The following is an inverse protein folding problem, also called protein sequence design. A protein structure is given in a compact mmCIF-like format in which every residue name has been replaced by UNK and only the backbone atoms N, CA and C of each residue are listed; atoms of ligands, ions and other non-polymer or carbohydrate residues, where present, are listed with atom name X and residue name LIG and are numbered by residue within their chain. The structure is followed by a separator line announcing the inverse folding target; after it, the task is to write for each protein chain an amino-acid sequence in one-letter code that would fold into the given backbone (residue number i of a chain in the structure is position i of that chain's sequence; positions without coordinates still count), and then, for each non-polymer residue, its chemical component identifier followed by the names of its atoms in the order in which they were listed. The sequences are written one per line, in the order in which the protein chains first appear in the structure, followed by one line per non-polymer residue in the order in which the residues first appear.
data_IF_246485124143
#
_entry.id   IF_246485124143
#
_cell.length_a   1.000
_cell.length_b   1.000
_cell.length_c   1.000
_cell.angle_alpha   90.00
_cell.angle_beta   90.00
_cell.angle_gamma   90.00
#
_symmetry.space_group_name_H-M   'P 1'
#
loop_
_entity.id
_entity.type
_entity.pdbx_description
1 polymer ?
#
# COMPACT_ATOMS: atom_id res chain seq x y z
N UNK A 1 -16.98 -17.14 20.60
CA UNK A 1 -17.49 -16.35 21.88
C UNK A 1 -17.26 -15.26 21.14
N UNK A 2 -17.50 -14.84 19.98
CA UNK A 2 -17.31 -13.60 19.31
C UNK A 2 -18.76 -12.44 19.48
N UNK A 3 -19.35 -13.03 19.82
CA UNK A 3 -20.84 -12.26 19.54
C UNK A 3 -21.19 -10.79 20.59
N UNK A 4 -20.48 -11.42 21.54
CA UNK A 4 -20.55 -10.79 22.93
C UNK A 4 -19.63 -9.49 23.21
N UNK A 5 -18.96 -9.55 22.13
CA UNK A 5 -17.57 -8.42 21.92
C UNK A 5 -17.98 -7.08 21.03
N UNK A 6 -19.25 -7.14 20.42
CA UNK A 6 -19.51 -6.13 19.12
C UNK A 6 -20.43 -5.52 20.14
N UNK A 7 -21.50 -5.72 20.61
CA UNK A 7 -22.54 -5.38 21.47
C UNK A 7 -21.91 -4.70 22.71
N UNK A 8 -20.71 -4.46 23.19
CA UNK A 8 -20.32 -3.55 23.88
C UNK A 8 -19.61 -1.87 23.07
N UNK A 9 -19.07 -2.29 22.00
CA UNK A 9 -18.68 -1.13 21.27
C UNK A 9 -19.76 -0.01 21.09
N UNK A 10 -21.03 -0.71 20.86
CA UNK A 10 -22.07 0.17 20.30
C UNK A 10 -23.57 0.46 21.42
N UNK A 11 -23.13 -0.16 22.85
CA UNK A 11 -24.28 0.76 24.06
C UNK A 11 -23.55 1.20 24.67
N UNK A 12 -23.55 2.52 24.58
CA UNK A 12 -23.26 3.52 25.49
C UNK A 12 -24.40 3.97 26.39
N UNK A 13 -25.00 3.22 27.64
CA UNK A 13 -26.15 3.14 28.46
C UNK A 13 -26.15 4.72 28.77
N UNK A 14 -27.29 5.36 28.85
CA UNK A 14 -27.58 6.58 29.43
C UNK A 14 -27.44 6.26 31.16
N UNK A 15 -27.43 7.83 31.82
CA UNK A 15 -27.79 7.73 33.70
C UNK A 15 -26.47 8.22 34.31
N UNK A 16 -26.18 9.30 34.67
CA UNK A 16 -27.04 10.28 35.64
C UNK A 16 -26.22 11.80 35.53
N UNK A 17 -27.01 13.07 35.61
CA UNK A 17 -26.91 14.46 35.39
C UNK A 17 -25.57 14.95 36.27
N UNK A 18 -25.08 15.69 35.38
CA UNK A 18 -24.61 17.21 36.49
C UNK A 18 -24.70 18.63 35.38
N UNK A 19 -25.64 18.74 35.59
CA UNK A 19 -26.39 20.24 34.66
C UNK A 19 -25.06 21.43 34.74
N UNK A 20 -24.52 21.22 33.19
CA UNK A 20 -24.05 22.47 32.45
C UNK A 20 -24.92 23.17 31.76
N UNK A 21 -24.73 24.65 31.41
CA UNK A 21 -25.46 25.06 30.60
C UNK A 21 -25.70 24.98 29.13
N UNK A 22 -26.87 24.45 28.76
CA UNK A 22 -27.00 24.12 27.03
C UNK A 22 -26.01 24.49 25.77
N UNK A 23 -25.07 24.02 25.60
CA UNK A 23 -24.34 24.68 24.49
C UNK A 23 -25.78 24.21 23.02
N UNK A 24 -25.49 25.00 22.90
CA UNK A 24 -26.61 25.19 21.12
C UNK A 24 -26.34 24.24 20.43
N UNK A 25 -27.55 23.15 20.30
CA UNK A 25 -27.90 22.17 19.18
C UNK A 25 -26.69 22.38 18.13
N UNK A 26 -25.16 21.54 18.32
CA UNK A 26 -24.55 21.68 17.29
C UNK A 26 -25.23 20.59 16.56
N UNK A 27 -25.97 20.85 15.11
CA UNK A 27 -26.70 19.98 14.72
C UNK A 27 -25.52 19.31 13.71
N UNK A 28 -26.06 17.72 14.49
CA UNK A 28 -25.44 16.55 13.80
C UNK A 28 -25.52 16.51 12.40
N UNK A 29 -23.88 16.81 11.66
CA UNK A 29 -23.87 16.51 10.31
C UNK A 29 -23.37 15.36 10.03
N UNK A 30 -24.22 14.13 10.63
CA UNK A 30 -23.10 12.68 9.88
C UNK A 30 -24.21 12.58 8.24
N UNK A 31 -23.36 12.74 7.32
CA UNK A 31 -23.73 12.65 5.99
C UNK A 31 -24.01 10.96 5.40
N UNK A 32 -23.27 9.92 6.14
CA UNK A 32 -23.01 8.67 5.59
C UNK A 32 -22.93 8.00 6.71
N UNK A 33 -24.10 7.16 7.04
CA UNK A 33 -24.17 5.92 7.85
C UNK A 33 -23.12 5.03 6.94
N UNK A 34 -22.60 4.16 8.13
CA UNK A 34 -22.07 3.07 7.82
C UNK A 34 -22.28 1.75 7.63
N UNK A 35 -22.57 0.90 6.58
CA UNK A 35 -23.10 -0.04 6.12
C UNK A 35 -22.40 -1.33 7.29
N UNK A 36 -23.33 -1.40 8.54
CA UNK A 36 -22.26 -2.41 9.87
C UNK A 36 -22.27 -3.83 8.38
N UNK A 37 -23.39 -4.18 8.16
CA UNK A 37 -22.70 -6.03 6.91
C UNK A 37 -21.64 -6.23 6.31
N UNK A 38 -21.86 -4.45 5.36
CA UNK A 38 -20.81 -4.55 4.60
C UNK A 38 -19.10 -4.54 5.28
N UNK A 39 -19.19 -3.53 5.98
CA UNK A 39 -17.79 -3.67 7.09
C UNK A 39 -17.23 -4.74 7.52
N UNK A 40 -18.68 -5.67 7.93
CA UNK A 40 -18.25 -6.74 8.52
C UNK A 40 -18.04 -8.02 7.57
N UNK A 41 -18.65 -7.99 6.60
CA UNK A 41 -18.12 -8.86 5.22
C UNK A 41 -16.58 -9.02 4.68
N UNK A 42 -16.43 -7.16 4.65
CA UNK A 42 -15.24 -6.93 4.52
C UNK A 42 -13.85 -7.74 5.30
N UNK A 43 -14.38 -7.27 6.80
CA UNK A 43 -13.33 -8.00 8.01
C UNK A 43 -13.51 -9.46 7.93
N UNK A 44 -14.46 -10.07 7.56
CA UNK A 44 -14.27 -11.88 7.58
C UNK A 44 -13.36 -12.50 6.27
N UNK A 45 -13.62 -11.65 5.16
CA UNK A 45 -13.42 -11.67 4.08
C UNK A 45 -11.49 -12.34 3.91
N UNK A 46 -11.05 -13.11 3.37
CA UNK A 46 -9.45 -13.38 2.73
C UNK A 46 -9.29 -12.21 2.75
N UNK A 47 -7.67 -11.93 3.20
CA UNK A 47 -7.29 -10.60 2.52
C UNK A 47 -6.46 -11.11 1.15
N UNK A 48 -6.33 -10.02 -0.07
CA UNK A 48 -5.91 -10.73 -1.47
C UNK A 48 -4.02 -10.59 -0.90
N UNK A 49 -3.98 -11.85 -1.72
CA UNK A 49 -2.06 -11.50 -2.12
C UNK A 49 -1.92 -10.54 -2.56
N UNK A 50 -0.21 -10.11 -2.01
CA UNK A 50 0.64 -8.54 -1.70
C UNK A 50 1.77 -8.58 -1.03
N UNK A 51 2.65 -7.69 -1.40
CA UNK A 51 3.35 -7.58 -0.83
C UNK A 51 3.62 -6.60 0.68
N UNK A 52 2.12 -5.87 1.07
CA UNK A 52 1.82 -5.94 2.27
C UNK A 52 0.51 -5.91 2.46
N UNK A 53 -0.20 -6.61 2.80
CA UNK A 53 -1.81 -7.27 3.07
C UNK A 53 -2.18 -6.04 4.04
N UNK A 54 -3.15 -5.57 3.72
CA UNK A 54 -3.96 -4.65 4.76
C UNK A 54 -4.93 -3.75 4.85
N UNK A 55 -5.32 -2.56 5.34
CA UNK A 55 -6.92 -1.94 5.14
C UNK A 55 -6.68 -0.71 4.52
N UNK A 56 -7.31 0.11 3.82
CA UNK A 56 -7.40 1.63 3.56
C UNK A 56 -9.04 1.65 4.25
N UNK A 57 -8.86 2.76 4.79
CA UNK A 57 -10.45 3.50 5.79
C UNK A 57 -10.14 4.35 5.26
N UNK A 58 -11.46 5.03 5.09
CA UNK A 58 -12.05 6.51 5.39
C UNK A 58 -13.23 6.49 6.54
N UNK A 59 -12.63 7.51 7.43
CA UNK A 59 -13.32 7.98 8.55
C UNK A 59 -13.92 9.28 8.61
N UNK A 60 -15.17 9.83 8.53
CA UNK A 60 -15.57 11.02 8.48
C UNK A 60 -15.89 11.25 9.90
N UNK A 61 -15.65 13.08 9.83
CA UNK A 61 -15.63 13.46 11.45
C UNK A 61 -16.92 14.33 11.34
N UNK A 62 -17.27 14.45 12.32
CA UNK A 62 -18.60 14.99 12.49
C UNK A 62 -19.09 16.50 12.59
N UNK A 63 -17.46 17.34 13.10
CA UNK A 63 -17.67 18.67 13.05
C UNK A 63 -18.17 19.07 11.42
N UNK A 64 -17.25 18.55 10.45
CA UNK A 64 -16.77 19.45 9.10
C UNK A 64 -17.42 18.48 8.41
N UNK A 65 -17.46 17.86 8.53
CA UNK A 65 -17.91 16.25 7.65
C UNK A 65 -16.95 15.84 6.82
N UNK A 66 -16.02 16.22 7.07
CA UNK A 66 -14.45 16.19 6.54
C UNK A 66 -14.23 14.55 6.19
N UNK A 67 -13.36 13.82 5.63
CA UNK A 67 -12.62 12.64 5.59
C UNK A 67 -11.13 12.24 5.90
N UNK A 68 -10.79 11.29 6.95
CA UNK A 68 -9.88 10.91 7.00
C UNK A 68 -9.61 9.81 6.27
N UNK A 69 -8.74 9.70 4.90
CA UNK A 69 -7.95 8.76 4.55
C UNK A 69 -6.72 8.55 5.41
N UNK A 70 -6.73 7.40 5.83
CA UNK A 70 -5.65 6.35 6.11
C UNK A 70 -5.42 4.97 6.21
N UNK A 71 -4.78 4.03 6.32
CA UNK A 71 -4.14 2.89 6.67
C UNK A 71 -3.80 1.97 7.87
N UNK A 72 -4.20 0.55 8.04
CA UNK A 72 -4.11 -0.24 8.90
C UNK A 72 -3.96 -1.85 8.33
N UNK A 73 -2.92 -2.24 9.40
CA UNK A 73 -3.01 -4.09 9.09
C UNK A 73 -4.01 -4.92 10.34
N UNK A 74 -4.35 -3.69 11.65
CA UNK A 74 -5.11 -3.92 12.40
C UNK A 74 -6.29 -3.23 12.78
N UNK A 75 -7.11 -3.30 12.10
CA UNK A 75 -8.42 -2.19 12.03
C UNK A 75 -9.45 -2.52 13.73
N UNK A 76 -9.43 -3.64 14.12
CA UNK A 76 -9.90 -3.28 15.49
C UNK A 76 -8.69 -2.58 16.94
N UNK A 77 -7.28 -2.20 16.57
CA UNK A 77 -6.55 -1.98 17.72
C UNK A 77 -6.47 -0.06 16.90
N UNK A 78 -7.42 -0.29 15.53
CA UNK A 78 -6.72 1.20 15.26
C UNK A 78 -8.15 2.34 15.28
N UNK A 79 -9.32 1.27 15.40
CA UNK A 79 -11.04 1.46 15.45
C UNK A 79 -11.15 1.88 17.39
N UNK A 80 -10.37 1.04 18.16
CA UNK A 80 -9.78 1.72 19.53
C UNK A 80 -9.52 2.74 19.45
N UNK A 81 -8.27 3.37 19.02
CA UNK A 81 -7.78 4.67 18.57
C UNK A 81 -8.69 5.86 18.45
N UNK A 82 -9.25 5.47 17.41
CA UNK A 82 -10.84 6.65 17.06
C UNK A 82 -11.63 7.02 18.00
N UNK A 83 -12.29 5.88 18.77
CA UNK A 83 -13.06 5.80 19.87
C UNK A 83 -12.46 6.46 21.24
N UNK A 84 -11.36 6.05 21.55
CA UNK A 84 -11.12 7.24 23.15
C UNK A 84 -10.15 8.16 22.91
N UNK A 85 -9.56 8.62 21.71
CA UNK A 85 -8.30 9.81 21.70
C UNK A 85 -8.55 10.86 21.07
N UNK A 86 -9.60 10.90 20.22
CA UNK A 86 -10.13 11.99 19.54
C UNK A 86 -11.01 12.68 19.99
N UNK A 87 -11.03 14.47 20.02
CA UNK A 87 -11.74 15.06 21.28
C UNK A 87 -13.31 15.47 20.36
N UNK A 88 -13.75 14.65 18.60
CA UNK A 88 -14.99 15.06 18.62
C UNK A 88 -15.19 13.25 17.87
N UNK A 89 -16.26 12.85 17.55
CA UNK A 89 -17.04 11.83 17.10
C UNK A 89 -16.80 11.74 15.48
N UNK A 90 -15.96 10.17 15.57
CA UNK A 90 -15.50 10.00 14.22
C UNK A 90 -16.79 8.51 13.61
N UNK A 91 -16.79 8.59 12.33
CA UNK A 91 -17.11 7.43 11.82
C UNK A 91 -16.44 6.38 10.90
N UNK A 92 -16.25 5.57 10.95
CA UNK A 92 -15.73 4.64 10.21
C UNK A 92 -16.54 4.56 8.84
N UNK A 93 -16.87 5.36 7.83
CA UNK A 93 -17.71 5.25 6.29
C UNK A 93 -16.97 4.12 5.51
N UNK A 94 -15.87 3.61 5.32
CA UNK A 94 -15.35 2.87 4.57
C UNK A 94 -14.28 1.98 4.53
N UNK A 95 -14.21 0.95 4.67
CA UNK A 95 -12.75 -0.25 4.41
C UNK A 95 -12.76 -1.34 3.43
N UNK A 96 -11.15 -0.72 3.04
CA UNK A 96 -11.05 -1.45 1.70
C UNK A 96 -9.98 -2.72 2.33
N UNK A 97 -9.92 -3.81 1.60
CA UNK A 97 -8.87 -4.85 2.19
C UNK A 97 -8.06 -4.47 0.60
N UNK A 98 -6.46 -4.21 1.01
CA UNK A 98 -5.52 -4.18 -0.29
C UNK A 98 -4.41 -5.10 0.15
N UNK A 99 -4.30 -5.39 -0.82
CA UNK A 99 -2.73 -5.98 -1.00
C UNK A 99 -1.71 -5.22 -1.01
N UNK A 100 -1.63 -3.89 -0.95
CA UNK A 100 -0.33 -3.58 -0.56
C UNK A 100 -0.99 -1.75 -0.29
N UNK A 101 -1.40 -1.95 1.49
CA UNK A 101 -1.73 -0.54 2.38
C UNK A 101 -1.27 0.44 2.46
N UNK A 102 0.12 0.68 1.67
CA UNK A 102 0.81 1.30 1.82
C UNK A 102 0.97 2.45 0.62
N UNK A 103 0.47 1.71 -0.79
CA UNK A 103 0.12 2.36 -1.99
C UNK A 103 -0.65 2.81 -2.55
N UNK A 104 -1.88 1.92 -1.52
CA UNK A 104 -3.14 1.99 -1.64
C UNK A 104 -3.49 3.62 -1.47
N UNK A 105 -2.94 3.88 0.09
CA UNK A 105 -3.78 4.81 0.49
C UNK A 105 -2.12 6.10 -0.48
N UNK A 106 -1.45 6.08 -0.55
CA UNK A 106 -1.08 6.98 -1.59
C UNK A 106 -1.31 7.33 -2.48
N UNK A 107 -1.89 6.41 -3.54
CA UNK A 107 -2.88 6.67 -4.79
C UNK A 107 -4.29 6.71 -4.11
N UNK A 108 -5.12 6.74 -3.17
CA UNK A 108 -5.96 7.22 -3.11
C UNK A 108 -6.01 9.02 -2.65
N UNK A 109 -4.53 9.35 -1.98
CA UNK A 109 -4.21 10.71 -1.15
C UNK A 109 -3.91 11.12 -2.45
N UNK A 110 -3.45 10.73 -3.47
CA UNK A 110 -3.09 11.13 -4.74
C UNK A 110 -4.35 11.72 -5.77
N UNK A 111 -5.36 10.80 -5.70
CA UNK A 111 -6.40 10.77 -6.62
C UNK A 111 -7.21 11.75 -5.92
N UNK A 112 -7.27 12.09 -4.44
CA UNK A 112 -8.29 13.53 -3.88
C UNK A 112 -7.42 14.46 -3.59
N UNK A 113 -6.56 14.76 -4.46
CA UNK A 113 -5.07 15.65 -3.76
C UNK A 113 -5.49 16.81 -4.25
N UNK A 114 -6.74 17.25 -5.52
CA UNK A 114 -7.48 18.51 -5.51
C UNK A 114 -8.55 18.87 -4.18
N UNK A 115 -8.94 18.02 -3.06
CA UNK A 115 -9.64 18.22 -2.21
C UNK A 115 -9.25 17.77 -0.66
N UNK A 116 -7.82 17.86 -0.89
CA UNK A 116 -6.95 17.69 0.25
C UNK A 116 -6.84 19.18 1.11
N UNK A 117 -7.43 18.62 2.12
CA UNK A 117 -7.38 19.97 3.52
C UNK A 117 -5.73 19.93 4.00
N UNK A 118 -5.96 19.74 5.56
CA UNK A 118 -4.28 19.77 6.14
C UNK A 118 -3.85 18.58 6.60
N UNK A 119 -2.90 17.74 6.27
CA UNK A 119 -2.72 16.61 6.71
C UNK A 119 -3.00 15.13 5.94
N UNK A 120 -3.72 14.23 6.70
CA UNK A 120 -4.53 12.92 5.63
C UNK A 120 -6.14 13.57 5.50
N UNK A 121 -6.58 14.58 5.71
CA UNK A 121 -7.79 15.09 5.69
C UNK A 121 -8.20 15.87 3.82
N UNK A 122 -9.44 15.28 3.64
CA UNK A 122 -10.16 15.34 2.45
C UNK A 122 -11.46 15.74 2.83
N UNK A 123 -11.76 17.10 1.71
CA UNK A 123 -13.09 17.49 1.45
C UNK A 123 -14.37 16.88 0.51
N UNK A 124 -14.45 15.31 0.62
CA UNK A 124 -14.84 14.27 0.03
C UNK A 124 -16.35 14.94 -0.26
N UNK A 125 -17.12 14.87 -1.75
CA UNK A 125 -18.10 14.95 -2.01
C UNK A 125 -19.17 13.47 -1.53
N UNK A 126 -20.37 13.95 -2.07
CA UNK A 126 -21.23 12.52 -2.05
C UNK A 126 -20.84 11.92 -3.30
N UNK A 127 -20.63 12.39 -4.39
CA UNK A 127 -20.63 11.67 -5.74
C UNK A 127 -18.54 10.57 -5.43
N UNK A 128 -17.86 11.15 -4.72
CA UNK A 128 -16.90 10.78 -4.29
C UNK A 128 -17.02 9.69 -3.45
N UNK A 129 -18.00 9.39 -2.33
CA UNK A 129 -18.36 8.59 -1.80
C UNK A 129 -18.94 7.80 -2.36
N UNK A 130 -19.67 8.32 -3.02
CA UNK A 130 -20.91 7.00 -3.82
C UNK A 130 -19.90 5.99 -5.15
N UNK A 131 -18.66 6.69 -5.11
CA UNK A 131 -17.66 6.46 -6.67
C UNK A 131 -16.57 5.41 -5.46
N UNK A 132 -16.42 5.52 -4.45
CA UNK A 132 -15.70 4.72 -3.59
C UNK A 132 -16.24 3.43 -2.73
N UNK A 133 -17.88 3.70 -2.87
CA UNK A 133 -18.66 2.74 -2.70
C UNK A 133 -18.90 1.70 -3.62
N UNK A 134 -18.83 2.06 -4.43
CA UNK A 134 -19.30 1.22 -6.03
C UNK A 134 -18.28 0.82 -6.47
N UNK A 135 -16.59 0.77 -5.88
CA UNK A 135 -15.38 0.30 -5.85
C UNK A 135 -15.13 0.37 -7.69
N UNK A 136 -15.40 1.67 -8.20
CA UNK A 136 -15.34 2.08 -9.48
C UNK A 136 -13.94 2.64 -9.68
N UNK A 137 -12.83 1.81 -8.82
CA UNK A 137 -11.41 2.64 -8.94
C UNK A 137 -10.86 2.57 -10.31
N UNK A 138 -10.03 3.64 -10.20
CA UNK A 138 -8.92 3.77 -11.59
C UNK A 138 -8.08 2.70 -11.49
N UNK A 139 -7.40 2.38 -12.54
CA UNK A 139 -6.82 1.08 -12.64
C UNK A 139 -5.51 1.22 -11.70
N UNK A 140 -4.45 3.00 -11.20
CA UNK A 140 -4.03 3.02 -10.40
C UNK A 140 -4.52 2.33 -9.30
N UNK A 141 -5.59 2.47 -8.95
CA UNK A 141 -6.02 2.33 -7.47
C UNK A 141 -6.26 0.67 -7.20
N UNK A 142 -6.75 0.30 -8.40
CA UNK A 142 -7.44 -0.92 -8.63
C UNK A 142 -5.75 -2.06 -8.63
N UNK A 143 -5.03 -1.93 -9.03
CA UNK A 143 -3.99 -2.74 -9.30
C UNK A 143 -3.00 -2.43 -7.78
N UNK A 144 -3.58 -1.67 -6.36
CA UNK A 144 -3.13 -1.52 -5.24
C UNK A 144 -3.99 -2.59 -4.30
N UNK A 145 -5.58 -3.09 -4.89
CA UNK A 145 -6.23 -3.72 -3.78
C UNK A 145 -6.33 -5.02 -4.27
N UNK A 146 -6.35 -5.26 -5.33
CA UNK A 146 -6.47 -6.48 -6.20
C UNK A 146 -5.01 -6.34 -7.49
N UNK A 147 -4.17 -6.16 -7.04
CA UNK A 147 -2.90 -6.96 -7.97
C UNK A 147 -2.94 -7.74 -8.78
N UNK A 148 -2.64 -7.91 -10.02
CA UNK A 148 -3.00 -8.59 -11.16
C UNK A 148 -2.14 -9.67 -10.54
N UNK A 149 -2.97 -11.32 -10.42
CA UNK A 149 -1.64 -12.66 -9.75
C UNK A 149 -0.38 -12.15 -10.55
N UNK A 150 0.20 -12.42 -9.47
CA UNK A 150 1.65 -12.09 -10.15
C UNK A 150 1.86 -12.44 -11.80
N UNK A 151 2.15 -11.40 -12.35
CA UNK A 151 2.30 -11.79 -14.11
C UNK A 151 3.55 -12.64 -13.89
N UNK A 152 4.03 -13.70 -13.83
CA UNK A 152 5.29 -14.10 -13.49
C UNK A 152 6.21 -13.27 -14.09
N UNK A 153 6.85 -12.33 -13.25
CA UNK A 153 7.07 -11.14 -13.95
C UNK A 153 8.18 -11.70 -15.00
N UNK A 154 8.10 -10.97 -16.26
CA UNK A 154 8.73 -10.91 -17.39
C UNK A 154 9.74 -9.84 -16.72
N UNK A 155 10.87 -11.33 -16.13
CA UNK A 155 11.94 -10.39 -15.42
C UNK A 155 12.34 -9.53 -16.02
N UNK A 156 12.26 -8.56 -16.15
CA UNK A 156 13.06 -7.17 -16.36
C UNK A 156 14.57 -7.42 -16.27
N UNK A 157 15.21 -8.71 -15.65
CA UNK A 157 16.12 -9.25 -16.31
C UNK A 157 16.94 -10.17 -16.64
N UNK A 158 15.56 -10.40 -17.77
CA UNK A 158 16.19 -11.17 -19.00
C UNK A 158 15.94 -10.51 -20.27
N UNK A 159 15.18 -9.35 -20.45
CA UNK A 159 15.75 -8.06 -21.32
C UNK A 159 17.09 -7.99 -21.86
N UNK A 160 17.10 -8.28 -23.22
CA UNK A 160 18.32 -7.87 -23.64
C UNK A 160 19.13 -6.08 -23.31
N UNK A 161 20.41 -6.11 -22.95
CA UNK A 161 20.45 -4.54 -22.76
C UNK A 161 20.47 -3.78 -24.05
N UNK A 162 20.29 -2.48 -23.63
CA UNK A 162 20.43 -1.23 -24.88
C UNK A 162 21.88 -1.31 -24.65
N UNK A 163 22.03 -0.14 -25.66
CA UNK A 163 23.53 -0.27 -26.26
C UNK A 163 24.34 0.22 -25.33
N UNK A 164 23.51 1.53 -24.69
CA UNK A 164 24.93 1.97 -23.69
C UNK A 164 24.80 0.90 -22.39
N UNK A 165 24.23 0.46 -21.99
CA UNK A 165 24.20 -0.91 -21.36
C UNK A 165 25.39 -1.65 -21.53
N UNK A 166 25.25 -2.18 -22.81
CA UNK A 166 26.35 -3.14 -23.40
C UNK A 166 28.07 -2.80 -23.08
N UNK A 167 27.84 -0.97 -23.65
CA UNK A 167 29.32 -0.14 -23.15
C UNK A 167 29.33 -0.09 -21.78
N UNK A 168 28.68 -0.10 -20.89
CA UNK A 168 28.65 -0.20 -19.82
C UNK A 168 29.26 -1.30 -18.64
N UNK A 169 28.32 -2.53 -19.28
CA UNK A 169 28.62 -4.33 -19.08
C UNK A 169 30.19 -4.30 -19.78
N UNK A 170 30.33 -3.98 -20.46
CA UNK A 170 31.99 -4.00 -21.27
C UNK A 170 32.99 -3.27 -20.43
N UNK A 171 32.92 -1.99 -19.74
CA UNK A 171 33.75 -1.62 -18.65
C UNK A 171 34.07 -2.48 -17.32
N UNK A 172 32.79 -2.97 -17.21
CA UNK A 172 32.70 -3.58 -15.76
C UNK A 172 33.94 -4.80 -15.52
N UNK A 173 33.19 -6.03 -17.04
CA UNK A 173 34.11 -7.05 -17.79
C UNK A 173 35.37 -6.82 -18.10
N UNK A 174 35.61 -5.39 -18.29
CA UNK A 174 37.70 -5.41 -18.46
C UNK A 174 38.09 -5.45 -17.16
N UNK A 175 37.15 -4.70 -16.26
CA UNK A 175 38.27 -4.43 -14.88
C UNK A 175 38.53 -5.88 -13.75
N UNK A 176 37.26 -6.86 -14.52
CA UNK A 176 37.36 -8.53 -13.81
C UNK A 176 38.08 -9.15 -14.54
N UNK A 177 38.67 -9.33 -16.17
CA UNK A 177 39.52 -9.81 -17.07
C UNK A 177 40.41 -10.58 -16.37
N UNK A 178 41.14 -9.57 -15.14
CA UNK A 178 42.33 -10.21 -15.04
C UNK A 178 42.18 -11.77 -13.92
N UNK A 179 40.87 -11.78 -13.63
CA UNK A 179 40.70 -12.56 -12.85
C UNK A 179 39.24 -13.54 -13.25
N UNK A 180 38.37 -13.34 -13.94
CA UNK A 180 37.27 -14.12 -14.68
C UNK A 180 37.17 -13.52 -16.47
N UNK A 181 36.99 -14.80 -16.84
CA UNK A 181 36.34 -14.35 -18.63
C UNK A 181 35.00 -14.53 -18.86
N UNK A 182 34.25 -14.24 -19.57
CA UNK A 182 33.21 -14.09 -20.19
C UNK A 182 33.09 -15.63 -20.89
N UNK A 183 32.05 -15.91 -20.86
CA UNK A 183 31.49 -17.24 -21.62
C UNK A 183 31.01 -17.08 -22.57
N UNK A 184 29.63 -15.97 -22.84
CA UNK A 184 28.80 -16.04 -23.10
C UNK A 184 29.12 -14.61 -24.19
N UNK A 185 28.37 -14.59 -25.66
CA UNK A 185 28.57 -13.17 -26.47
C UNK A 185 27.80 -12.04 -25.23
N UNK A 186 28.90 -10.43 -25.64
CA UNK A 186 28.29 -9.80 -24.68
C UNK A 186 26.43 -9.60 -25.10
N UNK A 187 26.26 -9.63 -26.23
CA UNK A 187 25.24 -9.35 -27.11
C UNK A 187 23.66 -10.13 -25.94
N UNK A 188 24.08 -11.68 -25.58
CA UNK A 188 23.23 -11.81 -24.83
C UNK A 188 23.19 -12.33 -23.35
N UNK A 189 24.11 -11.22 -22.90
CA UNK A 189 24.38 -10.42 -21.28
C UNK A 189 22.59 -9.89 -21.40
N UNK A 190 22.49 -10.23 -20.09
CA UNK A 190 20.85 -9.49 -19.73
C UNK A 190 20.72 -8.48 -18.55
N UNK A 191 19.73 -8.17 -18.41
CA UNK A 191 19.68 -6.96 -17.64
C UNK A 191 19.95 -7.67 -16.10
N UNK A 192 20.02 -8.96 -16.20
CA UNK A 192 20.36 -9.18 -14.70
C UNK A 192 21.71 -9.48 -14.18
N UNK A 193 21.99 -9.76 -15.35
CA UNK A 193 23.76 -9.89 -15.13
C UNK A 193 24.26 -8.53 -15.39
N UNK A 194 23.90 -7.59 -15.79
CA UNK A 194 24.29 -5.97 -15.61
C UNK A 194 24.10 -5.66 -13.96
N UNK A 195 23.23 -5.96 -13.61
CA UNK A 195 22.48 -5.52 -12.21
C UNK A 195 23.50 -5.93 -11.44
N UNK A 196 23.81 -7.83 -11.41
CA UNK A 196 25.27 -8.24 -10.63
C UNK A 196 26.20 -7.84 -10.69
N UNK A 197 26.91 -7.46 -11.80
CA UNK A 197 27.62 -6.96 -11.98
C UNK A 197 27.92 -5.30 -11.62
N UNK A 198 27.43 -4.94 -11.70
CA UNK A 198 27.11 -3.37 -10.92
C UNK A 198 27.14 -3.78 -9.64
N UNK A 199 26.74 -4.44 -9.09
CA UNK A 199 25.94 -4.98 -7.55
C UNK A 199 27.53 -5.43 -6.97
N UNK A 200 28.15 -5.68 -7.38
CA UNK A 200 29.92 -6.22 -7.18
C UNK A 200 30.82 -5.05 -7.22
N UNK A 201 30.83 -4.29 -7.85
CA UNK A 201 31.70 -2.97 -8.33
C UNK A 201 30.84 -1.44 -7.05
N UNK A 202 30.06 -1.74 -7.21
CA UNK A 202 29.24 -0.40 -5.78
C UNK A 202 29.16 -1.70 -4.56
N UNK A 203 29.06 -2.37 -4.16
CA UNK A 203 29.12 -2.74 -2.97
C UNK A 203 30.21 -3.80 -2.29
N UNK A 204 30.84 -4.40 -3.08
CA UNK A 204 31.68 -5.45 -3.14
C UNK A 204 31.33 -6.59 -3.13
N UNK A 205 30.20 -6.96 -3.26
CA UNK A 205 29.06 -8.38 -3.07
C UNK A 205 29.52 -9.59 -3.67
N UNK A 206 30.72 -10.02 -3.31
CA UNK A 206 31.32 -11.09 -3.85
C UNK A 206 30.35 -12.41 -4.19
N UNK A 207 28.99 -12.30 -3.63
CA UNK A 207 27.83 -13.29 -4.11
C UNK A 207 27.66 -13.25 -5.20
N UNK A 208 27.13 -11.63 -5.76
CA UNK A 208 27.10 -11.63 -7.27
C UNK A 208 28.37 -11.88 -8.13
N UNK A 209 29.39 -12.14 -8.02
CA UNK A 209 30.48 -12.61 -8.89
C UNK A 209 29.52 -14.34 -8.84
N UNK A 210 29.79 -14.94 -8.26
CA UNK A 210 29.24 -16.15 -7.71
C UNK A 210 28.36 -16.63 -8.55
N UNK A 211 27.21 -15.82 -8.29
CA UNK A 211 25.81 -16.10 -8.94
C UNK A 211 26.08 -15.93 -10.54
N UNK A 212 26.71 -14.87 -10.84
CA UNK A 212 27.66 -14.96 -12.34
C UNK A 212 28.25 -16.16 -12.75
N UNK A 213 29.17 -16.89 -11.91
CA UNK A 213 29.69 -17.90 -12.44
C UNK A 213 28.80 -19.07 -12.62
N UNK A 214 28.10 -19.51 -11.57
CA UNK A 214 26.97 -20.31 -11.31
C UNK A 214 25.77 -20.29 -12.19
N UNK A 215 25.50 -19.32 -13.44
CA UNK A 215 24.69 -18.51 -13.79
C UNK A 215 25.41 -19.09 -15.37
N UNK A 216 26.86 -19.30 -15.38
CA UNK A 216 27.68 -19.22 -16.68
C UNK A 216 27.91 -18.48 -17.57
N UNK A 217 27.81 -17.01 -17.04
CA UNK A 217 28.05 -15.67 -17.61
C UNK A 217 29.19 -15.69 -17.69
N UNK A 218 30.25 -15.83 -16.03
CA UNK A 218 31.80 -15.91 -15.79
C UNK A 218 32.24 -16.98 -15.73
N UNK A 219 33.55 -17.79 -16.41
CA UNK A 219 34.50 -18.20 -15.37
C UNK A 219 35.40 -17.69 -14.66
N UNK A 220 36.29 -18.26 -13.72
CA UNK A 220 37.12 -18.01 -13.15
C UNK A 220 38.72 -18.24 -13.53
N UNK A 221 39.32 -17.51 -14.24
CA UNK A 221 40.47 -17.94 -14.71
C UNK A 221 41.25 -18.65 -13.83
N UNK A 222 42.09 -19.88 -14.25
CA UNK A 222 43.21 -20.42 -14.00
C UNK A 222 44.55 -20.09 -13.29
#
# INVERSE_FOLDING_TARGET
MLKKVLNKLFTANSTSAVETPPNPPQTKMYLYEPNQQELEAIIQSPFPDGKAPGYVYFVQEYLNGTFKIGKTKNIEKRMNVFGVKLPFENQLVFLIKCADHHQAEAVFHKHFADKRLEGEWFALTKEDVTWVREGKYTPEIEQTIFPPPPVPTDSSDEKPLTKKQLEYARKLLEKLSVDYELTKDYAELTQKDLNRLSGYFRFKNKGALTNLVKAGVLKPKS
#
